data_IF_543798158800
#
_entry.id   IF_543798158800
#
_cell.length_a   1.000
_cell.length_b   1.000
_cell.length_c   1.000
_cell.angle_alpha   90.00
_cell.angle_beta   90.00
_cell.angle_gamma   90.00
#
_symmetry.space_group_name_H-M   'P 1'
#
loop_
_entity.id
_entity.type
_entity.pdbx_description
1 polymer ?
#
# COMPACT_ATOMS: atom_id res chain seq x y z
N UNK A 1 -3.39 5.33 35.22
CA UNK A 1 -3.73 3.96 35.57
C UNK A 1 -2.65 2.99 33.83
N UNK A 2 -2.17 2.76 34.49
CA UNK A 2 -0.82 1.38 34.13
C UNK A 2 -1.86 0.77 32.87
N UNK A 3 -1.56 0.59 32.02
CA UNK A 3 -2.46 -0.58 30.40
C UNK A 3 -1.26 -1.07 31.00
N UNK A 4 -1.40 -2.51 31.43
CA UNK A 4 -0.95 -3.70 31.61
C UNK A 4 -0.77 -4.04 29.88
N UNK A 5 0.17 -3.80 29.37
CA UNK A 5 0.60 -4.77 28.17
C UNK A 5 0.38 -6.55 28.19
N UNK A 6 -1.03 -7.26 27.59
CA UNK A 6 -1.11 -8.37 27.62
C UNK A 6 -0.82 -8.57 26.46
N UNK A 7 0.43 -9.55 26.74
CA UNK A 7 1.02 -10.55 25.71
C UNK A 7 0.20 -11.54 24.98
N UNK A 8 0.22 -12.25 23.78
CA UNK A 8 -0.32 -12.92 23.40
C UNK A 8 -0.06 -14.84 24.15
N UNK A 9 -1.00 -14.95 24.56
CA UNK A 9 -1.03 -16.62 25.27
C UNK A 9 -1.09 -17.50 24.60
N UNK A 10 -1.50 -17.47 23.41
CA UNK A 10 -2.30 -18.40 22.36
C UNK A 10 -1.52 -18.34 21.00
N UNK A 11 -1.44 -19.70 20.33
CA UNK A 11 -0.82 -19.28 18.81
C UNK A 11 -1.84 -18.50 18.02
N UNK A 12 -1.46 -18.06 17.06
CA UNK A 12 -2.34 -17.19 15.87
C UNK A 12 -2.50 -18.23 14.83
N UNK A 13 -4.29 -18.36 14.55
CA UNK A 13 -4.68 -19.54 14.02
C UNK A 13 -4.39 -19.08 12.28
N UNK A 14 -4.53 -19.53 11.31
CA UNK A 14 -4.85 -19.49 9.46
C UNK A 14 -6.21 -18.66 10.05
N UNK A 15 -6.32 -17.76 8.89
CA UNK A 15 -5.32 -17.15 7.83
C UNK A 15 -4.24 -16.50 8.51
N UNK A 16 -4.05 -15.99 9.17
CA UNK A 16 -3.21 -14.77 9.61
C UNK A 16 -1.94 -15.60 10.29
N UNK A 17 -1.38 -16.39 10.53
CA UNK A 17 -0.58 -17.51 10.66
C UNK A 17 -0.45 -18.35 9.61
N UNK A 18 0.63 -17.60 8.39
CA UNK A 18 0.93 -18.80 7.42
C UNK A 18 2.34 -18.94 6.80
N UNK A 19 2.50 -20.24 6.36
CA UNK A 19 3.82 -20.29 5.57
C UNK A 19 3.32 -20.77 4.26
N UNK A 20 4.09 -20.36 3.12
CA UNK A 20 3.86 -20.22 1.50
C UNK A 20 3.47 -21.63 1.21
N UNK A 21 3.36 -22.86 2.09
CA UNK A 21 2.49 -23.91 1.99
C UNK A 21 1.27 -24.04 1.98
N UNK A 22 0.61 -22.92 3.13
CA UNK A 22 -0.43 -22.88 3.59
C UNK A 22 -1.76 -22.30 2.77
N UNK A 23 -0.86 -21.04 1.96
CA UNK A 23 -1.61 -20.08 0.99
C UNK A 23 -1.91 -20.77 -0.30
N UNK A 24 -3.01 -20.95 -1.20
CA UNK A 24 -3.14 -20.70 -2.28
C UNK A 24 -2.68 -19.83 -3.22
N UNK A 25 -2.47 -20.18 -4.87
CA UNK A 25 -1.58 -19.66 -5.24
C UNK A 25 -2.14 -17.91 -5.71
N UNK A 26 -3.36 -18.05 -5.83
CA UNK A 26 -4.54 -16.64 -5.46
C UNK A 26 -4.30 -16.18 -4.34
N UNK A 27 -3.75 -16.10 -3.02
CA UNK A 27 -3.95 -15.81 -1.83
C UNK A 27 -3.72 -14.08 -1.85
N UNK A 28 -4.54 -13.20 -1.30
CA UNK A 28 -4.54 -12.20 -1.30
C UNK A 28 -5.15 -11.22 -2.74
N UNK A 29 -5.33 -11.70 -4.00
CA UNK A 29 -4.91 -11.21 -4.85
C UNK A 29 -6.49 -11.16 -5.20
N UNK A 30 -6.54 -9.45 -5.54
CA UNK A 30 -7.93 -9.05 -5.56
C UNK A 30 -7.93 -8.56 -7.32
N UNK A 31 -9.06 -9.14 -8.09
CA UNK A 31 -8.96 -8.07 -9.48
C UNK A 31 -9.60 -7.40 -9.33
N UNK A 32 -8.82 -6.27 -10.13
CA UNK A 32 -10.02 -5.27 -11.12
C UNK A 32 -11.08 -5.67 -11.68
N UNK A 33 -11.47 -5.08 -11.71
CA UNK A 33 -13.44 -5.32 -12.22
C UNK A 33 -13.32 -3.87 -13.12
N UNK A 34 -14.06 -4.24 -14.49
CA UNK A 34 -14.17 -3.09 -15.28
C UNK A 34 -14.52 -1.65 -14.67
N UNK A 35 -15.56 -2.23 -13.51
CA UNK A 35 -16.54 -0.84 -13.43
C UNK A 35 -15.58 -0.08 -12.18
N UNK A 36 -14.72 -0.56 -11.53
CA UNK A 36 -13.95 0.00 -10.77
C UNK A 36 -12.59 0.64 -11.63
N UNK A 37 -12.67 -0.23 -12.85
CA UNK A 37 -11.49 0.27 -13.83
C UNK A 37 -12.07 1.54 -14.26
N UNK A 38 -13.17 1.58 -15.00
CA UNK A 38 -13.57 2.67 -15.44
C UNK A 38 -13.98 4.40 -14.39
N UNK A 39 -14.64 3.57 -13.60
CA UNK A 39 -14.24 4.76 -12.17
C UNK A 39 -12.74 5.49 -12.55
N UNK A 40 -11.70 4.94 -11.89
CA UNK A 40 -10.63 4.99 -12.03
C UNK A 40 -9.88 6.38 -13.34
N UNK A 41 -10.33 5.42 -14.22
CA UNK A 41 -10.65 6.33 -15.66
C UNK A 41 -10.55 7.55 -16.16
N UNK A 42 -12.23 7.69 -15.29
CA UNK A 42 -12.90 8.76 -15.72
C UNK A 42 -12.46 9.69 -14.28
N UNK A 43 -12.05 9.32 -13.27
CA UNK A 43 -10.82 10.30 -12.43
C UNK A 43 -9.52 10.44 -12.61
N UNK A 44 -9.16 9.71 -13.52
CA UNK A 44 -7.75 10.28 -13.89
C UNK A 44 -7.85 11.16 -14.81
N UNK A 45 -8.97 11.46 -16.29
CA UNK A 45 -9.30 12.45 -17.01
C UNK A 45 -9.60 13.69 -15.97
N UNK A 46 -10.31 13.80 -14.40
CA UNK A 46 -10.45 14.62 -14.31
C UNK A 46 -9.34 15.24 -13.63
N UNK A 47 -8.50 14.46 -13.11
CA UNK A 47 -7.31 15.20 -12.45
C UNK A 47 -6.34 15.58 -13.23
N UNK A 48 -5.99 15.20 -14.74
CA UNK A 48 -5.63 15.61 -15.75
C UNK A 48 -5.44 16.49 -16.27
N UNK A 49 -7.56 16.52 -16.56
CA UNK A 49 -7.87 18.23 -16.51
C UNK A 49 -7.94 19.28 -15.78
N UNK A 50 -7.48 18.70 -14.07
CA UNK A 50 -7.78 19.93 -13.33
C UNK A 50 -7.03 19.31 -11.76
N UNK A 51 -5.59 19.53 -12.16
CA UNK A 51 -4.61 18.76 -11.08
C UNK A 51 -4.60 20.01 -10.03
N UNK A 52 -4.77 18.74 -9.01
CA UNK A 52 -4.89 19.25 -7.57
C UNK A 52 -4.06 18.55 -6.75
N UNK A 53 -3.42 19.40 -5.91
CA UNK A 53 -2.29 18.73 -5.18
C UNK A 53 -2.59 17.41 -4.65
N UNK A 54 -1.79 16.00 -4.33
CA UNK A 54 -2.25 14.71 -4.16
C UNK A 54 -2.59 14.74 -2.71
N UNK A 55 -1.99 15.15 -2.02
CA UNK A 55 -2.02 15.36 -0.38
C UNK A 55 -3.61 16.18 -0.25
N UNK A 56 -4.64 16.98 -0.72
CA UNK A 56 -5.46 17.60 -0.70
C UNK A 56 -6.57 16.37 -1.33
N UNK A 57 -6.48 15.72 -1.69
CA UNK A 57 -7.44 14.51 -2.54
C UNK A 57 -8.03 13.89 -1.22
N UNK A 58 -9.14 13.82 -1.35
CA UNK A 58 -10.31 12.93 -0.49
C UNK A 58 -11.13 11.88 -1.07
N UNK A 59 -11.03 10.72 -0.82
CA UNK A 59 -12.44 9.72 -1.58
C UNK A 59 -13.62 10.13 -1.39
N UNK A 60 -14.03 11.17 -0.97
CA UNK A 60 -15.39 11.63 -0.55
C UNK A 60 -15.51 12.40 -1.34
N UNK A 61 -14.89 13.18 -2.19
CA UNK A 61 -14.84 14.18 -3.05
C UNK A 61 -15.07 13.63 -4.50
N UNK A 62 -15.00 12.68 -4.43
CA UNK A 62 -15.56 12.17 -6.01
C UNK A 62 -16.41 10.58 -6.08
N UNK A 63 -17.11 10.56 -6.64
CA UNK A 63 -18.16 9.60 -6.75
C UNK A 63 -17.41 8.16 -7.16
N UNK A 64 -16.46 6.89 -6.17
CA UNK A 64 -16.24 5.66 -5.80
C UNK A 64 -16.91 5.07 -5.50
N UNK A 65 -17.82 4.59 -6.31
CA UNK A 65 -18.44 3.44 -5.37
C UNK A 65 -18.09 1.87 -5.56
N UNK A 66 -17.53 1.98 -6.35
CA UNK A 66 -16.79 0.45 -7.00
C UNK A 66 -15.43 0.42 -6.14
N UNK A 67 -15.12 1.49 -6.81
CA UNK A 67 -13.22 1.58 -5.64
C UNK A 67 -13.35 1.67 -4.40
N UNK A 68 -14.72 1.55 -3.90
CA UNK A 68 -15.41 2.12 -2.46
C UNK A 68 -15.16 0.59 -1.62
N UNK A 69 -16.42 -0.32 -2.62
CA UNK A 69 -16.53 -1.94 -2.85
C UNK A 69 -15.05 -2.52 -2.49
N UNK A 70 -14.14 -2.46 -3.81
CA UNK A 70 -13.02 -3.08 -3.65
C UNK A 70 -11.92 -2.86 -2.34
N UNK A 71 -12.35 -2.10 -2.30
CA UNK A 71 -11.23 -1.26 -1.21
C UNK A 71 -11.35 -1.68 0.45
N UNK A 72 -13.00 -1.92 0.44
CA UNK A 72 -13.24 -3.09 1.52
C UNK A 72 -13.29 -4.35 1.28
N UNK A 73 -13.46 -4.78 0.00
CA UNK A 73 -12.33 -6.25 -0.02
C UNK A 73 -10.70 -6.66 0.58
N UNK A 74 -10.17 -5.40 0.55
CA UNK A 74 -8.69 -5.36 0.40
C UNK A 74 -8.93 -5.24 1.96
N UNK A 75 -9.24 -4.05 2.91
CA UNK A 75 -9.33 -4.39 4.51
C UNK A 75 -9.81 -5.87 4.76
N UNK A 76 -10.57 -6.48 3.87
CA UNK A 76 -11.26 -7.96 5.00
C UNK A 76 -9.97 -8.76 4.14
N UNK A 77 -9.40 -8.75 3.27
CA UNK A 77 -7.93 -9.71 3.27
C UNK A 77 -6.73 -9.24 4.16
N UNK A 78 -7.05 -8.03 4.77
CA UNK A 78 -6.10 -7.65 5.48
C UNK A 78 -6.60 -8.25 7.17
N UNK A 79 -7.55 -7.65 7.60
CA UNK A 79 -7.80 -7.70 9.06
C UNK A 79 -8.15 -8.94 9.10
N UNK A 80 -8.70 -9.67 8.47
CA UNK A 80 -9.11 -11.00 8.65
C UNK A 80 -8.95 -12.27 7.64
N UNK A 81 -8.17 -12.00 6.80
CA UNK A 81 -7.27 -13.01 5.80
C UNK A 81 -5.90 -13.11 6.10
N UNK A 82 -5.21 -13.32 4.91
CA UNK A 82 -3.73 -13.66 5.15
C UNK A 82 -2.84 -12.64 5.37
N UNK A 83 -3.25 -11.46 5.94
CA UNK A 83 -2.69 -9.85 6.39
C UNK A 83 -1.97 -9.74 5.60
N UNK A 84 -2.54 -9.76 3.88
CA UNK A 84 -1.97 -8.83 3.07
C UNK A 84 -3.00 -9.10 1.30
N UNK A 85 -2.87 -7.96 1.20
CA UNK A 85 -3.45 -7.74 -0.44
C UNK A 85 -2.91 -7.25 -1.64
N UNK A 86 -3.34 -7.82 -2.72
CA UNK A 86 -2.52 -7.39 -4.09
C UNK A 86 -3.60 -7.16 -5.02
N UNK A 87 -4.01 -5.69 -5.26
CA UNK A 87 -4.70 -5.27 -5.99
C UNK A 87 -3.87 -5.78 -7.84
N UNK A 88 -5.00 -6.57 -8.17
CA UNK A 88 -4.60 -6.88 -9.87
C UNK A 88 -5.08 -6.13 -10.73
N UNK A 89 -5.00 -5.18 -11.67
CA UNK A 89 -3.75 -4.49 -11.56
C UNK A 89 -3.95 -2.65 -12.27
N UNK A 90 -3.77 -1.83 -11.18
CA UNK A 90 -4.39 -0.65 -11.76
C UNK A 90 -3.80 -0.16 -13.35
N UNK A 91 -3.96 0.67 -13.99
CA UNK A 91 -4.26 0.78 -15.62
C UNK A 91 -2.93 1.54 -15.64
N UNK A 92 -1.51 1.55 -15.22
CA UNK A 92 -0.82 2.26 -15.26
C UNK A 92 -0.21 2.70 -16.93
N UNK A 93 -0.37 1.88 -17.40
CA UNK A 93 -0.09 2.01 -19.23
C UNK A 93 -0.73 2.80 -19.38
N UNK A 94 -1.83 3.83 -19.31
CA UNK A 94 -2.87 4.37 -19.61
C UNK A 94 -2.21 5.92 -19.17
N UNK A 95 -1.34 6.03 -17.93
CA UNK A 95 -1.29 7.42 -16.68
C UNK A 95 -0.51 7.56 -16.71
N UNK A 96 -0.06 9.15 -16.69
CA UNK A 96 1.29 9.78 -15.96
C UNK A 96 1.24 9.31 -14.89
N UNK A 97 2.78 9.46 -14.36
CA UNK A 97 2.87 9.21 -13.09
C UNK A 97 2.26 9.58 -11.64
N UNK A 98 1.83 10.81 -11.72
CA UNK A 98 1.86 11.93 -10.83
C UNK A 98 0.27 11.56 -10.70
N UNK A 99 -0.63 11.01 -11.87
CA UNK A 99 -2.05 10.79 -12.30
C UNK A 99 -2.06 9.58 -11.43
N UNK A 100 -1.26 8.53 -11.52
CA UNK A 100 -1.07 7.12 -11.02
C UNK A 100 -1.28 7.02 -9.28
N UNK A 101 0.01 7.96 -9.19
CA UNK A 101 0.13 8.47 -7.41
C UNK A 101 -1.07 9.06 -6.61
N UNK A 102 -1.73 9.60 -7.69
CA UNK A 102 -2.95 10.41 -6.98
C UNK A 102 -4.05 9.69 -7.09
N UNK A 103 -4.52 8.28 -7.76
CA UNK A 103 -5.49 7.49 -7.52
C UNK A 103 -4.47 6.47 -6.53
N UNK A 104 -3.38 6.18 -6.41
CA UNK A 104 -3.24 5.37 -5.49
C UNK A 104 -3.05 5.89 -4.38
N UNK A 105 -3.59 7.21 -3.88
CA UNK A 105 -3.46 8.06 -2.63
C UNK A 105 -4.96 7.86 -1.98
N UNK A 106 -5.98 8.09 -3.10
CA UNK A 106 -7.09 7.89 -2.92
C UNK A 106 -7.62 6.54 -3.00
N UNK A 107 -7.15 5.75 -3.09
CA UNK A 107 -7.51 3.97 -3.19
C UNK A 107 -7.05 3.95 -1.73
N UNK A 108 -5.56 3.94 -1.35
CA UNK A 108 -5.19 3.54 0.08
C UNK A 108 -5.71 4.57 1.37
N UNK A 109 -6.44 6.01 1.16
CA UNK A 109 -6.91 6.80 1.82
C UNK A 109 -8.48 5.99 2.39
N UNK A 110 -9.01 4.71 1.44
CA UNK A 110 -9.90 4.13 1.82
C UNK A 110 -10.16 3.37 2.90
N UNK A 111 -8.70 3.03 3.20
CA UNK A 111 -8.66 1.70 3.74
C UNK A 111 -8.75 2.69 5.68
N UNK A 112 -7.11 3.62 5.73
CA UNK A 112 -6.88 3.93 6.60
C UNK A 112 -6.40 5.53 6.62
N UNK A 113 -6.52 6.08 7.44
CA UNK A 113 -5.53 7.97 6.77
C UNK A 113 -4.07 7.95 7.36
N UNK A 114 -4.08 8.12 6.13
CA UNK A 114 -2.57 8.23 5.87
C UNK A 114 -1.51 9.42 6.75
N UNK A 115 -0.55 8.58 7.32
CA UNK A 115 0.51 9.07 8.16
C UNK A 115 1.52 9.83 7.52
N UNK A 116 2.25 10.48 8.39
CA UNK A 116 3.73 10.75 7.82
C UNK A 116 4.95 9.66 7.83
N UNK A 117 5.81 9.57 6.37
CA UNK A 117 6.76 8.22 5.95
C UNK A 117 7.99 8.76 6.76
N UNK A 118 8.39 10.02 7.07
CA UNK A 118 9.30 10.64 7.55
C UNK A 118 9.39 11.65 8.80
N UNK A 119 10.14 12.02 9.36
CA UNK A 119 9.68 13.31 10.68
C UNK A 119 9.73 14.63 9.83
N UNK A 120 10.25 14.98 8.46
CA UNK A 120 10.08 16.05 7.75
C UNK A 120 8.42 16.31 6.93
N UNK A 121 7.42 14.88 7.52
CA UNK A 121 6.30 14.97 7.19
C UNK A 121 5.86 14.70 5.70
N UNK A 122 6.82 14.20 5.38
CA UNK A 122 5.93 13.11 4.01
C UNK A 122 5.32 12.41 4.24
N UNK A 123 4.59 12.34 3.06
CA UNK A 123 3.15 11.29 3.14
C UNK A 123 3.41 10.11 2.11
N UNK A 124 3.93 10.63 1.07
CA UNK A 124 4.21 9.63 -0.40
C UNK A 124 5.94 9.12 -0.17
N UNK A 125 6.39 8.09 -0.72
CA UNK A 125 7.73 8.28 -0.45
C UNK A 125 8.51 7.23 -1.85
N UNK A 126 9.01 7.75 -2.12
CA UNK A 126 10.15 6.23 -3.69
C UNK A 126 10.87 5.82 -3.17
N UNK A 127 10.88 4.81 -3.24
CA UNK A 127 11.22 3.19 -3.18
C UNK A 127 12.27 3.26 -4.56
N UNK A 128 13.37 3.11 -4.45
CA UNK A 128 13.79 3.29 -6.05
C UNK A 128 15.76 3.03 -5.26
N UNK A 129 16.41 2.49 -6.68
CA UNK A 129 18.09 2.47 -6.30
C UNK A 129 17.63 3.96 -6.54
N UNK A 130 19.20 4.39 -6.46
CA UNK A 130 19.58 5.84 -6.34
C UNK A 130 20.73 5.86 -6.60
N UNK A 131 21.73 4.61 -6.91
CA UNK A 131 22.94 4.21 -6.87
C UNK A 131 24.05 4.59 -5.79
N UNK A 132 23.14 4.73 -4.63
CA UNK A 132 24.04 4.66 -3.10
C UNK A 132 24.54 3.66 -2.89
N UNK A 133 25.39 3.56 -2.09
CA UNK A 133 26.59 2.53 -1.95
C UNK A 133 25.55 1.82 -0.37
N UNK A 134 25.44 0.90 -0.02
CA UNK A 134 24.86 -0.07 1.50
C UNK A 134 25.86 0.96 2.07
N UNK A 135 25.57 0.74 3.40
CA UNK A 135 25.68 1.05 4.60
C UNK A 135 26.18 2.74 5.04
N UNK A 136 26.46 3.24 5.89
CA UNK A 136 26.77 4.42 6.97
C UNK A 136 25.94 4.99 6.63
N UNK A 137 24.73 4.34 7.66
CA UNK A 137 23.71 5.12 7.69
C UNK A 137 22.73 5.50 6.30
N UNK A 138 22.54 4.87 5.29
CA UNK A 138 22.39 4.89 4.38
C UNK A 138 20.51 4.12 4.08
N UNK A 139 19.63 4.48 4.30
CA UNK A 139 18.57 3.58 4.37
C UNK A 139 18.78 2.52 3.05
N UNK A 140 17.51 1.09 3.53
CA UNK A 140 17.83 -0.05 2.47
C UNK A 140 16.73 0.57 1.05
N UNK A 141 15.32 1.58 1.34
CA UNK A 141 14.68 1.39 0.27
C UNK A 141 15.39 2.52 -0.97
N UNK A 142 16.33 3.27 -0.67
CA UNK A 142 16.80 4.13 -1.72
C UNK A 142 18.43 2.92 -2.06
N UNK A 143 18.33 1.76 -2.30
CA UNK A 143 19.62 1.23 -2.93
C UNK A 143 19.10 -0.02 -3.10
N UNK A 144 20.33 -0.91 -3.69
CA UNK A 144 19.69 -2.12 -4.90
C UNK A 144 20.21 -3.46 -3.44
N UNK A 145 20.20 -3.02 -2.18
CA UNK A 145 20.46 -3.94 -1.30
C UNK A 145 19.31 -4.87 -0.84
N UNK A 146 19.97 -6.25 -0.61
CA UNK A 146 18.58 -7.19 0.11
C UNK A 146 17.70 -6.80 1.52
N UNK A 147 16.78 -6.72 2.18
CA UNK A 147 16.55 -6.20 3.41
C UNK A 147 15.79 -7.54 3.69
N UNK A 148 16.31 -7.47 4.39
CA UNK A 148 15.42 -8.73 5.50
C UNK A 148 14.16 -8.64 5.96
N UNK A 149 13.63 -9.69 6.41
CA UNK A 149 12.10 -9.18 7.21
C UNK A 149 11.81 -8.49 7.87
N UNK A 150 11.16 -7.52 7.86
CA UNK A 150 10.91 -6.60 9.15
C UNK A 150 9.57 -6.40 9.17
N UNK A 151 9.58 -5.48 10.44
CA UNK A 151 8.01 -4.60 10.86
C UNK A 151 8.40 -3.21 10.45
N UNK A 152 8.14 -2.29 9.84
CA UNK A 152 7.93 -1.03 9.41
C UNK A 152 7.62 -0.09 10.74
N UNK A 153 8.72 0.54 11.19
CA UNK A 153 8.51 1.62 11.75
C UNK A 153 8.44 0.96 13.10
N UNK A 154 8.42 -0.36 13.64
CA UNK A 154 8.22 -1.03 15.10
C UNK A 154 9.21 -0.32 16.05
N UNK A 155 9.89 0.90 15.91
CA UNK A 155 10.57 1.40 16.84
C UNK A 155 9.64 2.43 17.73
N UNK A 156 8.23 2.54 16.84
CA UNK A 156 7.22 4.34 17.35
C UNK A 156 6.57 3.44 18.17
N UNK A 157 6.20 4.07 19.00
CA UNK A 157 4.87 4.43 19.85
C UNK A 157 3.39 3.80 19.07
N UNK A 158 3.43 4.02 18.44
CA UNK A 158 2.41 3.68 17.48
C UNK A 158 3.00 3.77 15.93
N UNK A 159 2.69 2.19 15.79
CA UNK A 159 3.32 1.93 14.45
C UNK A 159 2.27 1.89 13.41
N UNK A 160 2.40 2.15 12.21
CA UNK A 160 1.28 2.38 11.19
C UNK A 160 0.47 0.62 11.24
N UNK A 161 -0.91 0.80 11.01
CA UNK A 161 -1.35 -0.88 10.66
C UNK A 161 -1.48 -1.38 9.73
N UNK A 162 -1.41 -0.43 8.36
CA UNK A 162 -1.04 -0.98 7.08
C UNK A 162 0.20 -0.07 6.60
N UNK A 163 0.68 -0.84 6.05
CA UNK A 163 1.77 0.12 4.44
C UNK A 163 1.07 -0.52 3.52
N UNK A 164 1.19 0.12 2.35
CA UNK A 164 1.08 0.16 1.03
C UNK A 164 1.74 0.42 -0.29
N UNK A 165 1.97 -0.22 -1.09
CA UNK A 165 2.81 0.41 -2.23
C UNK A 165 2.19 0.18 -3.64
N UNK A 166 2.61 1.21 -4.46
CA UNK A 166 2.49 1.34 -5.46
C UNK A 166 3.29 0.67 -6.84
N UNK A 167 3.59 -0.23 -7.17
CA UNK A 167 4.64 -0.82 -8.20
C UNK A 167 4.52 0.40 -9.61
N UNK A 168 5.15 0.69 -9.65
CA UNK A 168 5.18 1.84 -10.97
C UNK A 168 6.27 0.99 -12.16
N UNK A 169 7.07 0.14 -11.45
CA UNK A 169 8.08 -0.56 -12.21
C UNK A 169 8.63 -1.65 -11.27
N UNK A 170 8.96 -2.92 -12.37
CA UNK A 170 8.78 -4.36 -11.42
C UNK A 170 10.21 -3.89 -11.59
N UNK A 171 11.04 -4.80 -10.59
CA UNK A 171 12.43 -5.09 -10.40
C UNK A 171 13.23 -6.05 -11.98
N UNK A 172 14.01 -5.80 -12.29
CA UNK A 172 14.44 -6.88 -13.50
C UNK A 172 14.89 -8.05 -12.38
N UNK A 173 15.67 -8.05 -10.99
CA UNK A 173 15.57 -9.30 -10.51
C UNK A 173 15.37 -9.17 -9.00
N UNK A 174 15.13 -9.95 -7.92
CA UNK A 174 14.57 -9.87 -6.96
C UNK A 174 13.05 -9.67 -6.64
N UNK A 175 12.54 -9.39 -5.11
CA UNK A 175 11.24 -9.62 -5.13
C UNK A 175 10.95 -11.21 -5.04
N UNK A 176 11.41 -12.04 -4.25
CA UNK A 176 11.03 -13.35 -3.97
C UNK A 176 11.48 -13.49 -2.60
#
# INVERSE_FOLDING_TARGET
>A
TLVMLKFLDHDIPLPQAWTVTDLPDAAGLITLDENCRGELLELADVLTSNPLPILSLRPDDFDLTCCKSLMASVEEQLDRGPGFAIIDRLPLELLETHTATALYWLLASMIDRPVAQSWDGKMLYDVRDTGKQPGNGVRPDITRASQNLHTDNSYNLCPPDYVALLCINTAMKGGV
#
